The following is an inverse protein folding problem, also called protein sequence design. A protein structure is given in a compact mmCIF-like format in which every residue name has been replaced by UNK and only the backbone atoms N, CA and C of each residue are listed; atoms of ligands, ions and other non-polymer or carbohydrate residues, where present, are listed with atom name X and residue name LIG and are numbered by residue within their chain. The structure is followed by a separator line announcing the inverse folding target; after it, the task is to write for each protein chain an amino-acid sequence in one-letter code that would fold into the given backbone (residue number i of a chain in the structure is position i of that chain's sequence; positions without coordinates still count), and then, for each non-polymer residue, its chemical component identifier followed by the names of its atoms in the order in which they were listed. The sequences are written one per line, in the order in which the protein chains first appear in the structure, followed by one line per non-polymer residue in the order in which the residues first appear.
data_IF_846667324391
#
_entry.id   IF_846667324391
#
_cell.length_a   1.000
_cell.length_b   1.000
_cell.length_c   1.000
_cell.angle_alpha   90.00
_cell.angle_beta   90.00
_cell.angle_gamma   90.00
#
_symmetry.space_group_name_H-M   'P 1'
#
loop_
_entity.id
_entity.type
_entity.pdbx_description
1 polymer ?
#
# COMPACT_ATOMS: atom_id res chain seq x y z
N UNK A 1 12.59 -12.07 0.54
CA UNK A 1 12.51 -10.86 1.12
C UNK A 1 10.52 -11.37 0.80
N UNK A 2 9.88 -10.77 2.22
CA UNK A 2 8.32 -10.87 1.78
C UNK A 2 8.12 -9.45 1.88
N UNK A 3 7.77 -8.93 1.00
CA UNK A 3 6.75 -7.54 0.63
C UNK A 3 5.11 -7.79 0.30
N UNK A 4 4.56 -6.84 1.39
CA UNK A 4 3.41 -6.56 1.11
C UNK A 4 3.11 -5.38 0.60
N UNK A 5 2.35 -5.47 -0.76
CA UNK A 5 1.52 -4.33 -1.14
C UNK A 5 0.12 -4.14 -0.63
N UNK A 6 -0.18 -2.82 -0.57
CA UNK A 6 -1.54 -2.39 0.16
C UNK A 6 -2.26 -1.84 -0.26
N UNK A 7 -3.52 -1.89 -1.01
CA UNK A 7 -3.83 -0.74 -2.04
C UNK A 7 -5.68 -0.86 -2.45
N UNK A 8 -6.58 0.02 -2.47
CA UNK A 8 -7.60 -0.76 -3.08
C UNK A 8 -8.53 0.38 -2.95
N UNK A 9 -9.78 0.02 -3.69
CA UNK A 9 -10.76 1.30 -3.67
C UNK A 9 -10.96 2.41 -4.98
N UNK A 10 -9.74 3.03 -5.05
CA UNK A 10 -9.68 3.52 -6.57
C UNK A 10 -8.11 3.13 -7.02
N UNK A 11 -8.06 3.11 -8.57
CA UNK A 11 -6.89 2.94 -9.04
C UNK A 11 -5.73 3.66 -8.89
N UNK A 12 -5.74 5.40 -8.39
CA UNK A 12 -5.33 6.03 -7.66
C UNK A 12 -4.08 5.38 -6.95
N UNK A 13 -4.76 4.90 -5.72
CA UNK A 13 -3.95 4.39 -4.59
C UNK A 13 -3.36 2.87 -4.98
N UNK A 14 -3.71 2.61 -6.74
CA UNK A 14 -3.11 0.81 -6.67
C UNK A 14 -1.87 1.41 -7.96
N UNK A 15 -2.47 1.99 -8.94
CA UNK A 15 -1.27 2.73 -9.94
C UNK A 15 0.26 2.60 -9.43
N UNK A 16 0.94 3.37 -8.45
CA UNK A 16 1.68 3.13 -7.73
C UNK A 16 2.77 1.87 -7.47
N UNK A 17 1.73 0.99 -6.47
CA UNK A 17 1.89 0.02 -5.69
C UNK A 17 2.06 -1.10 -7.59
N UNK A 18 1.30 -0.84 -8.45
CA UNK A 18 1.91 -1.73 -9.50
C UNK A 18 2.84 -1.46 -10.07
N UNK A 19 3.05 -0.17 -10.38
CA UNK A 19 4.45 -0.16 -10.98
C UNK A 19 5.42 -0.97 -9.94
N UNK A 20 5.54 -0.05 -9.04
CA UNK A 20 7.15 -0.76 -8.06
C UNK A 20 6.88 -2.49 -8.05
N UNK A 21 5.17 -2.72 -8.18
CA UNK A 21 5.22 -4.34 -8.23
C UNK A 21 6.18 -4.89 -9.12
N UNK A 22 5.70 -4.23 -10.68
CA UNK A 22 6.08 -4.76 -11.75
C UNK A 22 7.79 -4.35 -11.61
N UNK A 23 8.34 -3.66 -10.87
CA UNK A 23 9.89 -3.21 -10.84
C UNK A 23 10.69 -4.49 -9.90
N UNK A 24 9.95 -4.81 -8.95
CA UNK A 24 10.12 -5.99 -8.26
C UNK A 24 10.10 -6.90 -9.06
N UNK A 25 8.88 -7.61 -9.74
CA UNK A 25 9.03 -8.79 -10.08
C UNK A 25 10.40 -8.68 -11.34
N UNK A 26 10.71 -7.96 -11.89
CA UNK A 26 11.65 -7.75 -12.81
C UNK A 26 13.15 -7.84 -12.27
N UNK A 27 13.26 -6.93 -11.08
CA UNK A 27 14.62 -7.40 -10.35
C UNK A 27 15.08 -9.08 -9.86
N UNK A 28 13.60 -9.63 -9.72
CA UNK A 28 13.53 -10.81 -9.38
C UNK A 28 14.37 -11.82 -10.71
N UNK A 29 13.89 -11.67 -11.83
CA UNK A 29 13.80 -12.17 -13.26
C UNK A 29 15.56 -11.75 -13.18
N UNK A 30 16.07 -10.80 -13.07
CA UNK A 30 17.19 -10.50 -13.44
C UNK A 30 18.48 -11.38 -12.08
N UNK A 31 18.01 -11.61 -11.30
CA UNK A 31 19.04 -12.07 -10.27
C UNK A 31 18.72 -13.61 -10.06
N UNK A 32 17.48 -14.05 -10.68
CA UNK A 32 17.48 -15.75 -11.01
C UNK A 32 18.54 -16.81 -11.93
N UNK A 33 19.35 -15.53 -12.28
CA UNK A 33 20.68 -16.13 -13.35
C UNK A 33 21.98 -15.90 -11.93
N UNK A 34 21.86 -15.31 -10.99
CA UNK A 34 22.84 -15.39 -10.11
C UNK A 34 21.85 -15.60 -8.68
N UNK A 35 22.57 -16.59 -7.83
CA UNK A 35 21.61 -16.97 -6.62
C UNK A 35 21.03 -15.98 -5.41
N UNK A 36 20.32 -14.78 -5.80
CA UNK A 36 20.45 -14.19 -4.40
C UNK A 36 18.54 -13.54 -4.25
N UNK A 37 18.33 -13.83 -3.21
CA UNK A 37 17.51 -13.85 -2.69
C UNK A 37 16.24 -13.24 -3.16
N UNK A 38 15.56 -14.26 -4.04
CA UNK A 38 13.88 -13.89 -4.46
C UNK A 38 13.23 -13.25 -3.81
N UNK A 39 12.10 -11.99 -4.16
CA UNK A 39 11.12 -11.27 -3.41
C UNK A 39 10.28 -12.14 -3.59
N UNK A 40 9.24 -12.43 -2.27
CA UNK A 40 8.10 -12.89 -2.48
C UNK A 40 7.03 -11.53 -2.11
N UNK A 41 6.16 -11.16 -3.18
CA UNK A 41 5.03 -9.99 -3.40
C UNK A 41 4.14 -10.90 -3.35
N UNK A 42 3.12 -10.39 -2.19
CA UNK A 42 1.31 -10.45 -2.13
C UNK A 42 1.08 -8.65 -2.22
N UNK A 43 -0.24 -8.83 -2.55
CA UNK A 43 -1.07 -7.26 -3.06
C UNK A 43 -2.08 -7.73 -1.63
N UNK A 44 -2.83 -6.88 -1.01
CA UNK A 44 -4.30 -7.03 -0.26
C UNK A 44 -4.64 -5.78 -0.55
N UNK A 45 -5.88 -6.31 -1.09
CA UNK A 45 -6.81 -4.87 -1.46
C UNK A 45 -8.73 -5.59 -0.98
N UNK A 46 -9.33 -4.58 -1.20
CA UNK A 46 -10.92 -4.63 -1.62
C UNK A 46 -11.18 -5.75 -2.06
N UNK A 47 -12.36 -6.44 -1.78
CA UNK A 47 -12.78 -7.51 -2.84
C UNK A 47 -13.49 -7.48 -3.86
N UNK A 48 -14.29 -6.34 -3.84
CA UNK A 48 -14.78 -6.62 -5.31
C UNK A 48 -13.92 -5.10 -5.55
N UNK A 49 -13.06 -4.33 -5.86
CA UNK A 49 -12.10 -3.36 -6.16
C UNK A 49 -11.68 -3.54 -7.37
N UNK A 50 -11.20 -2.67 -8.87
CA UNK A 50 -10.83 -2.82 -9.93
C UNK A 50 -9.19 -2.75 -9.59
N UNK A 51 -8.27 -2.86 -8.76
CA UNK A 51 -7.41 -3.38 -8.19
C UNK A 51 -7.37 -5.07 -8.32
N UNK A 52 -8.16 -5.59 -8.45
CA UNK A 52 -7.90 -6.84 -7.99
C UNK A 52 -7.33 -7.66 -9.69
N UNK A 53 -8.55 -7.30 -10.99
CA UNK A 53 -8.09 -8.04 -11.88
C UNK A 53 -6.92 -7.51 -11.97
N UNK A 54 -6.24 -6.18 -11.95
CA UNK A 54 -4.77 -5.81 -12.21
C UNK A 54 -3.76 -6.14 -11.94
N UNK A 55 -3.97 -6.25 -10.47
CA UNK A 55 -2.89 -7.19 -9.78
C UNK A 55 -3.06 -8.38 -9.96
N UNK A 56 -4.07 -9.30 -10.46
CA UNK A 56 -3.99 -11.06 -11.07
C UNK A 56 -3.53 -11.35 -12.29
N UNK A 57 -3.63 -9.84 -12.90
CA UNK A 57 -3.05 -10.00 -14.49
C UNK A 57 -1.71 -10.03 -14.22
N UNK A 58 -1.38 -9.54 -13.22
CA UNK A 58 0.32 -9.51 -13.45
C UNK A 58 0.56 -10.76 -12.63
N UNK A 59 -0.26 -11.48 -12.49
CA UNK A 59 0.54 -12.98 -11.62
C UNK A 59 0.76 -12.45 -9.80
N UNK A 60 0.17 -11.52 -9.87
CA UNK A 60 0.46 -10.98 -8.37
C UNK A 60 0.02 -11.60 -7.33
N UNK A 61 0.02 -13.03 -6.14
CA UNK A 61 -1.61 -13.20 -5.57
C UNK A 61 -1.91 -11.81 -5.05
N UNK A 62 -3.31 -12.32 -4.81
CA UNK A 62 -4.07 -11.52 -3.97
C UNK A 62 -4.94 -11.67 -2.91
N UNK A 63 -5.04 -11.01 -1.82
CA UNK A 63 -5.95 -11.50 -0.94
C UNK A 63 -6.77 -9.94 -0.33
N UNK A 64 -8.23 -10.33 -0.38
CA UNK A 64 -9.18 -9.05 0.12
C UNK A 64 -9.36 -9.15 1.24
N UNK A 65 -8.88 -7.79 1.62
CA UNK A 65 -9.01 -7.14 3.44
C UNK A 65 -10.39 -6.89 3.40
N UNK A 66 -11.36 -7.00 4.81
CA UNK A 66 -12.45 -6.04 4.83
C UNK A 66 -11.82 -5.00 5.32
N UNK A 67 -13.07 -4.30 4.32
CA UNK A 67 -12.69 -2.73 4.25
C UNK A 67 -13.73 -1.96 4.36
N UNK A 68 -13.82 -0.94 5.54
CA UNK A 68 -14.71 0.09 5.64
C UNK A 68 -14.46 1.44 4.74
N UNK A 69 -15.58 1.87 4.08
CA UNK A 69 -14.94 3.37 3.26
C UNK A 69 -15.27 4.51 4.58
N UNK A 70 -14.31 4.60 5.15
CA UNK A 70 -14.62 5.80 5.89
C UNK A 70 -15.05 7.32 5.20
N UNK A 71 -16.43 7.67 5.36
CA UNK A 71 -16.51 8.85 4.80
C UNK A 71 -16.29 10.12 5.81
N UNK A 72 -15.66 11.09 5.08
CA UNK A 72 -15.29 12.34 5.03
C UNK A 72 -16.86 13.41 5.57
N UNK A 73 -17.60 12.84 5.24
CA UNK A 73 -19.31 13.62 6.47
C UNK A 73 -20.00 12.69 7.42
N UNK A 74 -20.24 13.22 8.34
CA UNK A 74 -20.95 12.36 9.34
C UNK A 74 -21.93 11.94 8.65
N UNK A 75 -21.87 10.66 8.75
CA UNK A 75 -22.73 10.10 7.90
C UNK A 75 -22.80 8.63 9.21
N UNK A 76 -23.59 7.97 9.70
CA UNK A 76 -24.22 7.37 10.24
C UNK A 76 -23.49 5.53 9.77
N UNK A 77 -23.44 5.68 8.80
CA UNK A 77 -22.75 4.76 8.53
C UNK A 77 -20.77 4.63 8.85
N UNK A 78 -20.21 6.11 9.05
CA UNK A 78 -18.80 5.37 9.49
C UNK A 78 -18.44 4.95 11.22
N UNK A 79 -20.04 5.18 11.77
CA UNK A 79 -20.33 3.86 13.09
C UNK A 79 -19.44 2.69 12.88
N UNK A 80 -20.50 2.52 11.91
CA UNK A 80 -20.23 0.43 11.04
C UNK A 80 -18.82 0.83 10.64
N UNK A 81 -18.51 1.80 9.50
CA UNK A 81 -16.92 1.45 9.34
C UNK A 81 -16.29 1.32 10.73
N UNK A 82 -16.18 1.83 11.83
CA UNK A 82 -15.35 1.87 12.66
C UNK A 82 -15.46 0.26 13.09
N UNK A 83 -16.22 0.06 13.34
CA UNK A 83 -16.07 -1.32 13.42
C UNK A 83 -15.92 -2.13 12.94
N UNK A 84 -15.99 -2.22 11.11
CA UNK A 84 -14.92 -2.84 10.11
C UNK A 84 -14.10 -2.76 10.16
N UNK A 85 -13.35 -1.12 10.66
CA UNK A 85 -11.63 -1.27 10.25
C UNK A 85 -11.27 -1.92 11.47
N UNK A 86 -12.18 -1.80 12.42
CA UNK A 86 -11.62 -2.83 13.65
C UNK A 86 -11.34 -4.38 13.71
N UNK A 87 -12.16 -4.67 12.85
CA UNK A 87 -12.59 -6.25 12.20
C UNK A 87 -11.08 -6.52 11.17
N UNK A 88 -10.94 -5.26 10.65
CA UNK A 88 -10.24 -5.57 9.42
C UNK A 88 -8.91 -5.53 10.23
N UNK A 89 -8.69 -4.48 10.81
CA UNK A 89 -7.14 -4.50 11.72
C UNK A 89 -6.74 -5.89 12.27
N UNK A 90 -7.81 -6.70 12.83
CA UNK A 90 -7.37 -7.99 13.62
C UNK A 90 -7.25 -8.78 12.50
N UNK A 91 -8.06 -9.17 11.51
CA UNK A 91 -7.85 -10.14 10.47
C UNK A 91 -6.21 -9.66 9.44
N UNK A 92 -6.22 -8.29 9.41
CA UNK A 92 -4.60 -7.95 9.14
C UNK A 92 -3.62 -8.71 9.93
N UNK A 93 -3.86 -8.05 11.12
CA UNK A 93 -2.79 -8.98 12.43
C UNK A 93 -2.31 -10.34 12.20
N UNK A 94 -3.54 -11.03 12.30
CA UNK A 94 -3.23 -12.63 11.75
C UNK A 94 -2.56 -13.01 10.74
N UNK A 95 -3.18 -12.15 9.74
CA UNK A 95 -2.37 -12.81 8.19
C UNK A 95 -0.96 -12.33 7.98
N UNK A 96 -1.03 -11.01 8.86
CA UNK A 96 0.71 -10.67 8.91
C UNK A 96 1.38 -11.73 9.75
N UNK A 97 1.00 -12.13 10.73
CA UNK A 97 1.68 -13.10 11.65
C UNK A 97 2.06 -14.44 11.10
N UNK A 98 0.61 -14.41 10.24
CA UNK A 98 0.99 -16.01 9.64
C UNK A 98 2.12 -15.84 8.22
N UNK A 99 1.89 -14.57 7.44
CA UNK A 99 2.63 -14.34 5.61
C UNK A 99 4.00 -14.34 6.60
N UNK A 100 4.39 -13.57 7.97
CA UNK A 100 5.85 -12.55 7.86
C UNK A 100 6.51 -11.79 7.20
N UNK A 101 5.17 -10.51 6.56
CA UNK A 101 5.92 -9.51 5.86
C UNK A 101 7.04 -8.78 6.71
N UNK A 102 8.20 -8.55 5.74
CA UNK A 102 9.60 -8.31 6.29
C UNK A 102 9.61 -6.62 5.80
N UNK A 103 8.28 -5.69 4.72
CA UNK A 103 8.05 -4.63 4.75
C UNK A 103 6.65 -4.52 4.05
N UNK A 104 5.84 -3.73 4.19
CA UNK A 104 4.87 -3.25 4.09
C UNK A 104 4.46 -2.30 3.59
N UNK A 105 4.12 -1.82 2.28
CA UNK A 105 3.76 -0.91 1.46
C UNK A 105 2.61 -0.29 1.23
N UNK A 106 2.37 1.36 1.19
CA UNK A 106 1.22 1.38 1.04
C UNK A 106 0.99 2.95 0.17
N UNK A 107 -0.19 3.44 -0.87
CA UNK A 107 -0.14 4.31 -1.37
C UNK A 107 -1.30 5.05 -1.57
N UNK A 108 -2.21 5.13 -0.17
CA UNK A 108 -3.25 6.30 -0.01
C UNK A 108 -4.46 5.37 0.16
N UNK A 109 -4.45 4.46 0.33
CA UNK A 109 -6.12 3.57 0.33
C UNK A 109 -6.21 3.37 1.86
N UNK A 110 -7.89 3.46 1.78
CA UNK A 110 -8.61 3.08 3.26
C UNK A 110 -8.16 2.29 3.71
N UNK A 111 -7.95 1.01 2.63
CA UNK A 111 -7.42 -0.23 2.91
C UNK A 111 -6.27 -0.34 3.54
N UNK A 112 -5.29 0.19 3.68
CA UNK A 112 -4.06 0.27 4.08
C UNK A 112 -4.33 0.61 5.53
N UNK A 113 -4.70 1.51 5.98
CA UNK A 113 -5.24 1.99 7.37
C UNK A 113 -5.34 0.87 8.51
N UNK A 114 -6.12 -0.07 8.78
CA UNK A 114 -6.00 -1.16 9.41
C UNK A 114 -4.29 -2.16 9.38
N UNK A 115 -4.04 -1.95 7.49
CA UNK A 115 -3.54 -3.44 7.97
C UNK A 115 -2.02 -2.56 8.14
N UNK A 116 -1.39 -1.22 8.11
CA UNK A 116 -0.39 -0.25 8.43
C UNK A 116 -0.07 -0.49 9.72
N UNK A 117 -1.66 0.09 10.36
CA UNK A 117 -1.53 -0.14 12.07
C UNK A 117 -1.46 -1.62 12.32
N UNK A 118 -1.57 -2.89 11.89
CA UNK A 118 -1.17 -4.14 12.46
C UNK A 118 0.30 -4.09 12.26
N UNK A 119 0.78 -3.72 11.30
CA UNK A 119 2.15 -3.86 10.60
C UNK A 119 3.06 -3.15 11.75
N UNK A 120 2.07 -1.95 12.14
CA UNK A 120 3.47 -1.29 13.35
C UNK A 120 2.85 -1.60 14.55
N UNK A 121 1.87 -2.57 14.74
CA UNK A 121 1.85 -3.28 16.29
C UNK A 121 3.13 -4.76 16.14
N UNK A 122 3.00 -5.33 15.12
CA UNK A 122 3.60 -6.24 14.87
C UNK A 122 5.51 -6.11 14.38
N UNK A 123 5.93 -4.76 14.59
CA UNK A 123 6.96 -4.02 14.30
C UNK A 123 7.65 -4.24 13.34
N UNK A 124 6.55 -4.35 11.45
CA UNK A 124 7.02 -4.38 10.20
C UNK A 124 7.26 -3.13 10.08
N UNK A 125 8.00 -2.86 9.12
CA UNK A 125 8.43 -1.38 8.40
C UNK A 125 7.42 -1.23 7.53
N UNK A 126 7.04 0.12 7.84
CA UNK A 126 5.72 0.68 6.71
C UNK A 126 6.32 2.08 5.64
N UNK A 127 6.28 1.57 4.87
CA UNK A 127 6.56 2.37 3.92
C UNK A 127 5.34 2.78 3.13
N UNK A 128 5.14 4.51 3.09
CA UNK A 128 4.03 5.02 2.33
C UNK A 128 4.37 5.74 1.04
N UNK A 129 3.50 6.02 -0.04
CA UNK A 129 3.87 6.71 -1.01
C UNK A 129 2.80 7.90 -1.05
N UNK A 130 3.08 8.97 -1.29
CA UNK A 130 1.81 9.90 -1.36
C UNK A 130 1.96 10.70 -2.95
N UNK A 131 0.95 10.26 -3.45
CA UNK A 131 1.17 10.83 -5.30
C UNK A 131 0.56 12.05 -5.28
N UNK A 132 -0.56 12.32 -4.31
CA UNK A 132 -1.10 13.63 -4.73
C UNK A 132 -1.21 14.86 -3.72
N UNK A 133 -0.56 15.82 -4.52
CA UNK A 133 -0.29 17.24 -3.76
C UNK A 133 -0.78 17.44 -1.99
N UNK A 134 -2.30 17.33 -1.82
CA UNK A 134 -2.50 17.67 -0.47
C UNK A 134 -2.50 16.11 0.34
N UNK A 135 -2.04 15.47 1.43
CA UNK A 135 -1.69 14.74 2.29
C UNK A 135 -3.27 13.72 2.35
N UNK A 136 -3.71 12.39 1.24
CA UNK A 136 -5.09 12.03 2.07
C UNK A 136 -4.92 11.46 3.43
N UNK A 137 -5.96 11.27 3.92
CA UNK A 137 -6.70 11.01 5.49
C UNK A 137 -5.81 9.83 5.64
N UNK A 138 -5.92 8.58 4.62
CA UNK A 138 -5.05 7.27 4.71
C UNK A 138 -4.10 7.87 5.12
N UNK A 139 -2.61 8.54 4.39
CA UNK A 139 -1.66 8.09 4.73
C UNK A 139 -1.29 9.63 5.23
N UNK A 140 -1.56 10.41 6.03
CA UNK A 140 -2.32 11.24 7.54
C UNK A 140 -2.07 10.37 8.46
N UNK A 141 -3.09 9.24 8.69
CA UNK A 141 -3.33 8.57 10.03
C UNK A 141 -2.37 7.29 10.08
N UNK A 142 -1.61 7.29 9.11
CA UNK A 142 -0.50 6.15 9.14
C UNK A 142 0.73 6.81 9.20
N UNK A 143 0.99 7.63 8.41
CA UNK A 143 2.43 8.72 8.74
C UNK A 143 3.52 8.48 9.82
N UNK A 144 2.68 8.47 11.19
CA UNK A 144 3.55 8.80 12.39
C UNK A 144 3.44 7.18 12.67
N UNK A 145 3.43 6.42 11.78
CA UNK A 145 3.96 4.81 11.91
C UNK A 145 4.83 4.23 10.96
N UNK A 146 5.08 5.39 9.46
CA UNK A 146 5.73 5.16 8.86
C UNK A 146 7.19 5.20 8.81
N UNK A 147 8.04 4.08 8.61
CA UNK A 147 9.76 3.78 8.51
C UNK A 147 10.02 5.10 7.48
N UNK A 148 9.35 5.14 5.90
CA UNK A 148 9.85 5.92 5.19
C UNK A 148 9.16 6.30 4.88
N UNK A 149 8.53 7.72 4.35
CA UNK A 149 7.44 8.40 3.47
C UNK A 149 8.40 8.68 2.04
N UNK A 150 7.31 8.21 1.04
CA UNK A 150 7.97 8.84 -0.43
C UNK A 150 6.71 9.67 -0.83
N UNK A 151 7.25 10.30 -2.19
CA UNK A 151 6.03 11.76 -2.52
C UNK A 151 6.20 12.00 -3.88
N UNK A 152 5.48 12.30 -4.31
CA UNK A 152 5.66 12.60 -6.06
C UNK A 152 6.22 14.11 -6.26
N UNK A 153 5.59 15.23 -5.47
CA UNK A 153 5.44 16.26 -5.40
C UNK A 153 6.18 17.02 -4.16
N UNK A 154 7.61 17.99 -4.22
CA UNK A 154 8.31 18.46 -2.60
C UNK A 154 7.31 19.62 -2.26
N UNK A 155 6.36 20.20 -2.84
CA UNK A 155 5.45 20.90 -1.40
C UNK A 155 4.65 19.92 -0.90
N UNK A 156 4.72 18.33 -1.45
CA UNK A 156 4.07 17.49 -0.18
C UNK A 156 4.74 17.35 0.79
N UNK A 157 5.84 17.11 0.65
CA UNK A 157 7.23 16.39 1.85
C UNK A 157 6.74 18.05 3.19
N UNK A 158 6.95 19.04 2.57
CA UNK A 158 6.12 19.85 3.77
C UNK A 158 5.01 19.69 5.10
N UNK A 159 4.38 19.03 4.42
CA UNK A 159 2.86 18.71 4.86
C UNK A 159 2.86 17.19 5.59
N UNK A 160 4.08 16.73 5.98
CA UNK A 160 4.44 16.01 7.02
C UNK A 160 4.78 15.96 8.17
N UNK A 161 5.13 17.80 8.06
CA UNK A 161 5.60 18.55 9.58
C UNK A 161 6.62 17.49 10.72
N UNK A 162 7.84 17.30 9.97
CA UNK A 162 8.88 16.57 10.64
C UNK A 162 8.93 15.38 10.68
N UNK A 163 8.53 15.24 9.67
CA UNK A 163 9.04 13.71 9.17
C UNK A 163 10.00 13.46 7.04
N UNK A 164 11.10 12.67 7.92
CA UNK A 164 11.64 12.36 6.49
C UNK A 164 10.58 11.83 5.49
N UNK A 165 11.04 13.02 4.63
CA UNK A 165 10.02 12.45 3.41
C UNK A 165 11.02 12.80 2.27
N UNK A 166 11.01 11.23 1.20
CA UNK A 166 11.97 11.44 -0.03
C UNK A 166 10.56 12.07 -1.27
N UNK A 167 11.66 12.59 -1.85
CA UNK A 167 10.51 12.92 -3.15
C UNK A 167 11.19 12.19 -4.19
N UNK A 168 10.25 11.54 -4.50
CA UNK A 168 10.52 10.19 -5.84
C UNK A 168 10.28 10.45 -7.26
N UNK A 169 9.04 11.42 -7.26
CA UNK A 169 7.86 11.52 -8.05
C UNK A 169 7.17 10.33 -8.03
N UNK A 170 6.50 9.91 -9.19
CA UNK A 170 4.96 9.47 -9.18
C UNK A 170 5.41 7.88 -9.90
N UNK A 171 5.80 6.70 -9.26
CA UNK A 171 5.82 5.31 -10.02
C UNK A 171 4.68 5.34 -10.73
N UNK A 172 5.22 4.99 -12.24
CA UNK A 172 4.72 4.69 -13.52
C UNK A 172 4.76 3.14 -14.21
N UNK A 173 4.27 2.62 -14.50
CA UNK A 173 3.96 1.17 -15.43
C UNK A 173 4.55 1.29 -16.62
N UNK A 174 5.81 0.54 -16.70
CA UNK A 174 6.47 1.06 -18.27
C UNK A 174 5.69 0.90 -19.33
N UNK A 175 4.83 -0.14 -19.51
CA UNK A 175 3.49 -0.16 -20.48
C UNK A 175 2.87 1.51 -21.14
N UNK A 176 3.08 1.93 -19.88
CA UNK A 176 2.25 3.28 -20.09
C UNK A 176 3.68 4.46 -20.56
N UNK A 177 4.92 4.06 -19.96
CA UNK A 177 6.04 4.90 -20.56
C UNK A 177 6.44 4.56 -22.23
N UNK A 178 5.89 3.34 -22.67
CA UNK A 178 6.44 2.97 -24.03
C UNK A 178 5.22 3.27 -25.14
N UNK A 179 4.06 3.84 -24.59
CA UNK A 179 3.12 4.28 -25.01
C UNK A 179 3.40 5.58 -26.06
N UNK A 180 4.57 6.16 -26.00
CA UNK A 180 4.88 7.32 -26.57
C UNK A 180 4.73 6.74 -28.09
#
# INVERSE_FOLDING_TARGET
MRILLVGGGTLGSVTPLLAVAEELQRQKTVSDTVSEKVSDTVFWGTRMGPERVLVEAMGIPFRSIPAGKLRRYWDARNLFDLFVVKWAFWVALVRLIRWRSSVVVGAGSFVQVPVLWAAWVLRIPIVIHQQDVRPGLANRLVAPFARAITATFPETARMFRGRPVTVVGNPVRRAVLAAR
#
